data_IF_560436115895
#
_entry.id   IF_560436115895
#
_cell.length_a   1.000
_cell.length_b   1.000
_cell.length_c   1.000
_cell.angle_alpha   90.00
_cell.angle_beta   90.00
_cell.angle_gamma   90.00
#
_symmetry.space_group_name_H-M   'P 1'
#
loop_
_entity.id
_entity.type
_entity.pdbx_description
1 polymer ?
#
# COMPACT_ATOMS: atom_id res chain seq x y z
N UNK A 1 -17.73 -7.44 27.69
CA UNK A 1 -18.14 -9.16 27.51
C UNK A 1 -16.80 -9.26 26.49
N UNK A 2 -16.72 -8.79 25.40
CA UNK A 2 -16.12 -9.14 23.94
C UNK A 2 -14.12 -9.26 24.44
N UNK A 3 -13.62 -8.62 25.15
CA UNK A 3 -12.33 -8.32 25.38
C UNK A 3 -11.64 -9.70 26.53
N UNK A 4 -12.43 -9.78 27.94
CA UNK A 4 -11.80 -10.89 28.58
C UNK A 4 -11.93 -12.27 28.11
N UNK A 5 -12.90 -12.56 27.22
CA UNK A 5 -12.90 -13.79 26.51
C UNK A 5 -12.14 -13.52 25.23
N UNK A 6 -11.69 -12.56 24.49
CA UNK A 6 -10.64 -12.83 23.70
C UNK A 6 -9.36 -13.17 24.28
N UNK A 7 -9.12 -12.37 25.25
CA UNK A 7 -7.54 -12.41 25.84
C UNK A 7 -7.20 -13.66 26.70
N UNK A 8 -8.42 -14.58 27.12
CA UNK A 8 -8.53 -15.81 27.57
C UNK A 8 -7.82 -16.39 25.94
N UNK A 9 -8.64 -16.52 25.24
CA UNK A 9 -8.23 -17.38 24.16
C UNK A 9 -7.61 -17.42 23.40
N UNK A 10 -6.81 -16.18 23.40
CA UNK A 10 -5.33 -15.87 23.09
C UNK A 10 -4.14 -16.38 24.24
N UNK A 11 -4.30 -15.80 25.63
CA UNK A 11 -3.41 -16.80 26.29
C UNK A 11 -3.50 -18.40 26.20
N UNK A 12 -5.15 -18.82 26.11
CA UNK A 12 -4.52 -20.46 25.58
C UNK A 12 -3.62 -21.01 24.64
N UNK A 13 -3.93 -19.97 23.37
CA UNK A 13 -3.13 -20.42 22.01
C UNK A 13 -2.08 -20.11 22.46
N UNK A 14 -1.38 -19.28 23.15
CA UNK A 14 -0.36 -18.83 23.57
C UNK A 14 0.69 -20.57 24.61
N UNK A 15 -0.64 -20.63 25.41
CA UNK A 15 0.09 -21.71 25.96
C UNK A 15 0.30 -23.15 25.23
N UNK A 16 -0.97 -23.48 24.45
CA UNK A 16 -0.80 -24.31 23.14
C UNK A 16 0.20 -24.51 22.36
N UNK A 17 0.71 -23.72 21.82
CA UNK A 17 1.76 -22.87 20.76
C UNK A 17 3.18 -23.16 21.69
N UNK A 18 3.38 -22.88 23.36
CA UNK A 18 4.71 -23.06 23.58
C UNK A 18 4.51 -24.86 24.00
N UNK A 19 3.52 -25.36 23.90
CA UNK A 19 3.52 -27.03 24.56
C UNK A 19 4.08 -27.58 23.28
N UNK A 20 3.59 -27.48 21.74
CA UNK A 20 3.49 -27.72 20.64
C UNK A 20 5.31 -27.23 20.43
N UNK A 21 5.34 -26.30 20.39
CA UNK A 21 7.56 -25.85 20.48
C UNK A 21 8.09 -26.70 21.53
N UNK A 22 7.55 -26.86 22.24
CA UNK A 22 8.35 -28.42 23.06
C UNK A 22 8.46 -29.47 22.52
N UNK A 23 7.40 -29.78 21.50
CA UNK A 23 7.34 -30.85 21.28
C UNK A 23 7.82 -30.97 19.76
N UNK A 24 8.00 -29.91 18.77
CA UNK A 24 8.16 -29.59 17.88
C UNK A 24 9.49 -28.82 17.54
N UNK A 25 10.66 -28.44 18.46
CA UNK A 25 11.57 -27.51 18.51
C UNK A 25 12.24 -26.75 17.34
N UNK A 26 12.57 -28.13 16.33
CA UNK A 26 13.18 -27.63 14.75
C UNK A 26 11.74 -27.18 13.70
N UNK A 27 10.92 -26.95 14.28
CA UNK A 27 9.51 -26.84 12.86
C UNK A 27 9.71 -25.28 12.58
N UNK A 28 10.61 -25.01 11.73
CA UNK A 28 10.18 -23.49 11.78
C UNK A 28 9.23 -22.78 10.54
N UNK A 29 8.19 -23.94 10.38
CA UNK A 29 6.49 -23.49 9.85
C UNK A 29 6.02 -22.65 10.85
N UNK A 30 6.18 -24.00 12.44
CA UNK A 30 5.19 -23.90 13.24
C UNK A 30 5.75 -22.51 13.77
N UNK A 31 6.98 -22.45 14.08
CA UNK A 31 7.57 -21.05 14.85
C UNK A 31 7.07 -19.95 14.03
N UNK A 32 6.84 -19.71 12.59
CA UNK A 32 6.53 -18.81 11.46
C UNK A 32 5.31 -18.15 11.66
N UNK A 33 4.31 -19.09 12.39
CA UNK A 33 2.91 -19.08 12.69
C UNK A 33 2.58 -18.62 13.98
N UNK A 34 3.64 -18.52 14.82
CA UNK A 34 3.73 -18.27 16.19
C UNK A 34 3.81 -17.20 16.37
N UNK A 35 5.24 -16.50 15.76
CA UNK A 35 5.11 -15.64 15.29
C UNK A 35 4.09 -14.22 14.90
N UNK A 36 3.74 -14.85 13.82
CA UNK A 36 2.71 -14.44 13.37
C UNK A 36 1.19 -14.02 14.03
N UNK A 37 1.09 -14.63 15.03
CA UNK A 37 -0.32 -14.83 15.16
C UNK A 37 -0.05 -13.69 16.46
N UNK A 38 1.23 -13.99 17.34
CA UNK A 38 1.96 -12.75 18.33
C UNK A 38 1.93 -11.46 18.17
N UNK A 39 2.01 -11.58 16.47
CA UNK A 39 2.38 -10.13 15.91
C UNK A 39 0.76 -9.42 16.15
N UNK A 40 0.10 -9.86 15.09
CA UNK A 40 -1.19 -9.61 15.27
C UNK A 40 -2.05 -9.48 16.29
N UNK A 41 -1.66 -10.26 17.22
CA UNK A 41 -2.69 -10.03 18.68
C UNK A 41 -1.77 -8.49 19.28
N UNK A 42 -0.36 -8.25 19.30
CA UNK A 42 0.24 -6.96 18.95
C UNK A 42 -0.28 -5.60 18.62
N UNK A 43 -0.30 -6.11 17.60
CA UNK A 43 -1.23 -5.40 16.77
C UNK A 43 -2.57 -4.85 17.26
N UNK A 44 -3.52 -5.79 17.94
CA UNK A 44 -4.86 -5.44 18.20
C UNK A 44 -4.85 -4.84 19.93
N UNK A 45 -3.79 -5.36 20.50
CA UNK A 45 -3.85 -4.57 21.72
C UNK A 45 -3.49 -3.02 21.67
N UNK A 46 -2.29 -2.91 20.86
CA UNK A 46 -2.13 -1.43 20.35
C UNK A 46 -3.05 -0.94 19.53
N UNK A 47 -4.08 -1.03 19.01
CA UNK A 47 -4.84 -0.73 18.04
C UNK A 47 -5.66 0.58 18.34
N UNK A 48 -6.20 1.05 19.96
CA UNK A 48 -6.82 1.72 20.25
C UNK A 48 -5.74 3.01 20.23
N UNK A 49 -5.07 3.27 20.72
CA UNK A 49 -4.06 4.93 20.70
C UNK A 49 -3.69 4.77 19.30
N UNK A 50 -3.88 4.54 18.01
CA UNK A 50 -3.07 4.66 16.69
C UNK A 50 -4.23 5.39 15.98
N UNK A 51 -5.54 4.60 16.19
CA UNK A 51 -6.85 5.59 16.00
C UNK A 51 -7.51 6.52 17.00
N UNK A 52 -7.06 6.89 18.20
CA UNK A 52 -6.73 7.97 18.68
C UNK A 52 -5.74 8.86 18.12
N UNK A 53 -6.88 9.98 17.47
CA UNK A 53 -6.24 11.21 16.91
C UNK A 53 -5.90 12.33 17.88
N UNK A 54 -6.53 12.16 19.18
CA UNK A 54 -7.08 13.66 20.13
C UNK A 54 -5.66 13.85 20.68
N UNK A 55 -4.81 13.49 20.71
CA UNK A 55 -3.17 13.83 20.92
C UNK A 55 -2.36 14.68 19.77
N UNK A 56 -2.98 14.62 18.19
CA UNK A 56 -2.13 15.21 17.24
C UNK A 56 -2.38 16.75 17.50
N UNK A 57 -1.62 17.91 16.97
CA UNK A 57 -2.47 18.59 16.97
C UNK A 57 -2.87 19.63 16.27
N UNK A 58 -3.43 20.39 16.13
CA UNK A 58 -5.12 21.13 15.38
C UNK A 58 -4.38 21.32 13.80
N UNK A 59 -3.12 21.70 13.87
CA UNK A 59 -2.23 22.40 12.40
C UNK A 59 -2.02 21.32 11.59
N UNK A 60 -1.57 19.94 12.39
CA UNK A 60 -1.73 18.35 11.81
C UNK A 60 -2.92 18.42 11.11
N UNK A 61 -3.86 18.09 12.02
CA UNK A 61 -5.27 17.83 11.61
C UNK A 61 -5.94 18.24 10.84
N UNK A 62 -5.75 19.96 10.66
CA UNK A 62 -5.74 20.39 9.25
C UNK A 62 -4.91 20.53 8.10
N UNK A 63 -4.00 20.26 8.31
CA UNK A 63 -3.06 20.16 7.25
C UNK A 63 -3.67 18.43 6.26
N UNK A 64 -4.12 17.63 7.17
CA UNK A 64 -4.45 16.06 6.78
C UNK A 64 -5.57 16.23 6.18
N UNK A 65 -6.66 17.00 6.89
CA UNK A 65 -7.98 17.16 6.75
C UNK A 65 -9.06 16.04 7.18
N UNK A 66 -10.14 15.97 6.70
CA UNK A 66 -10.71 15.04 6.83
C UNK A 66 -11.20 13.40 6.01
N UNK A 67 -11.86 12.55 6.11
CA UNK A 67 -11.99 11.95 5.10
C UNK A 67 -10.37 10.86 4.61
N UNK A 68 -10.11 10.68 3.52
CA UNK A 68 -8.86 9.81 3.26
C UNK A 68 -7.75 10.38 4.17
N UNK A 69 -7.78 11.56 4.74
CA UNK A 69 -6.92 12.59 4.98
C UNK A 69 -6.50 11.58 6.34
N UNK A 70 -7.28 11.15 7.20
CA UNK A 70 -7.53 10.77 8.61
C UNK A 70 -6.73 9.35 8.61
N UNK A 71 -7.11 8.97 7.24
CA UNK A 71 -6.88 7.62 6.82
C UNK A 71 -5.09 7.78 6.81
N UNK A 72 -4.82 8.50 5.89
CA UNK A 72 -3.12 9.06 5.36
C UNK A 72 -2.59 9.40 7.23
N UNK A 73 -3.01 10.52 7.86
CA UNK A 73 -2.62 10.39 9.02
C UNK A 73 -2.34 9.16 9.97
N UNK A 74 -3.31 8.09 10.36
CA UNK A 74 -3.39 6.94 11.01
C UNK A 74 -2.30 5.78 10.63
N UNK A 75 -2.19 6.09 8.84
CA UNK A 75 -0.70 5.13 8.21
C UNK A 75 0.21 5.85 8.61
N UNK A 76 0.41 7.11 9.14
CA UNK A 76 1.99 7.82 9.51
C UNK A 76 1.85 7.75 10.71
N UNK A 77 1.18 7.33 11.73
CA UNK A 77 0.77 7.04 13.39
C UNK A 77 1.93 5.60 12.98
N UNK A 78 0.92 4.56 12.20
CA UNK A 78 1.67 3.16 11.93
C UNK A 78 2.58 3.02 12.10
N UNK A 79 3.32 3.38 10.66
CA UNK A 79 4.90 3.28 10.53
C UNK A 79 5.45 4.07 11.47
N UNK A 80 4.93 5.29 12.14
CA UNK A 80 5.89 5.47 13.12
C UNK A 80 5.62 4.67 14.63
N UNK A 81 5.29 3.94 14.72
CA UNK A 81 4.94 2.87 15.63
C UNK A 81 5.65 1.34 15.38
N UNK A 82 6.34 1.45 13.81
CA UNK A 82 7.03 0.40 13.50
C UNK A 82 6.73 -0.69 12.16
N UNK A 83 5.01 -0.29 12.33
CA UNK A 83 4.48 -1.61 11.33
C UNK A 83 4.80 -1.15 10.22
N UNK A 84 5.68 -2.66 9.30
CA UNK A 84 6.30 -2.85 8.11
C UNK A 84 5.77 -2.39 7.05
N UNK A 85 3.80 -2.61 7.04
CA UNK A 85 3.43 -2.36 5.57
C UNK A 85 2.12 -2.09 5.68
N UNK A 86 1.61 -0.75 5.04
CA UNK A 86 0.26 -0.15 5.14
C UNK A 86 -0.32 0.08 4.04
N UNK A 87 -1.56 -0.49 3.88
CA UNK A 87 -2.36 -0.60 2.64
C UNK A 87 -3.15 0.37 3.05
N UNK A 88 -3.68 1.08 2.30
CA UNK A 88 -5.16 2.24 1.97
C UNK A 88 -5.34 2.54 1.00
N UNK A 89 -6.73 2.11 0.20
CA UNK A 89 -7.30 2.58 -0.81
C UNK A 89 -8.19 3.43 -0.52
N UNK A 90 -8.19 4.73 -1.42
CA UNK A 90 -9.32 5.52 -1.67
C UNK A 90 -10.30 5.02 -2.74
N UNK A 91 -11.69 5.30 -2.37
CA UNK A 91 -12.89 4.75 -3.34
C UNK A 91 -13.15 3.53 -3.33
N UNK A 92 -13.04 3.30 -2.46
CA UNK A 92 -13.54 1.16 -2.50
C UNK A 92 -15.10 1.71 -1.85
N UNK A 93 -15.43 0.76 -2.43
CA UNK A 93 -17.19 0.42 -2.45
C UNK A 93 -17.97 1.18 -2.83
N UNK A 94 -17.68 2.26 -3.60
CA UNK A 94 -18.75 2.63 -4.71
C UNK A 94 -19.55 1.93 -5.28
N UNK A 95 -21.11 1.99 -5.66
CA UNK A 95 -22.03 1.34 -6.55
C UNK A 95 -21.96 2.09 -7.70
N UNK A 96 -21.60 1.42 -8.90
CA UNK A 96 -21.74 -0.37 -8.75
C UNK A 96 -20.56 -0.79 -8.82
N UNK A 97 -19.16 -0.03 -9.20
CA UNK A 97 -17.73 -0.27 -9.47
C UNK A 97 -16.53 0.46 -8.78
N UNK A 98 -16.83 1.72 -7.59
CA UNK A 98 -15.61 2.13 -7.31
C UNK A 98 -16.01 3.75 -7.94
N UNK A 99 -15.38 4.11 -6.90
CA UNK A 99 -15.28 5.90 -6.96
C UNK A 99 -14.28 6.33 -8.04
N UNK A 100 -13.39 5.96 -8.77
CA UNK A 100 -12.93 5.84 -9.76
C UNK A 100 -13.41 5.00 -11.08
N UNK A 101 -14.16 4.27 -10.72
CA UNK A 101 -14.44 3.97 -12.11
C UNK A 101 -15.66 4.48 -13.19
N UNK A 102 -15.50 5.17 -13.47
CA UNK A 102 -15.94 6.50 -14.54
C UNK A 102 -16.25 6.09 -15.65
N UNK A 103 -17.11 5.44 -16.04
CA UNK A 103 -17.66 5.23 -17.26
C UNK A 103 -18.98 6.01 -17.93
N UNK A 104 -19.31 7.33 -16.64
CA UNK A 104 -20.00 8.19 -17.04
C UNK A 104 -19.42 9.47 -16.35
N UNK A 105 -19.58 11.10 -17.01
CA UNK A 105 -19.29 12.02 -16.19
C UNK A 105 -17.46 11.74 -15.68
N UNK A 106 -16.54 11.61 -16.65
CA UNK A 106 -15.27 10.99 -15.84
C UNK A 106 -14.62 12.61 -15.51
N UNK A 107 -14.46 13.70 -16.30
CA UNK A 107 -14.08 15.18 -16.08
C UNK A 107 -14.31 15.75 -14.47
N UNK A 108 -16.11 15.68 -14.39
CA UNK A 108 -16.50 15.82 -12.69
C UNK A 108 -15.54 14.82 -11.63
N UNK A 109 -16.27 13.41 -12.16
CA UNK A 109 -15.58 12.33 -10.97
C UNK A 109 -14.15 12.53 -10.40
N UNK A 110 -13.43 12.40 -12.08
CA UNK A 110 -11.36 12.48 -11.45
C UNK A 110 -11.48 14.28 -11.39
N UNK A 111 -12.16 15.40 -11.01
CA UNK A 111 -11.58 16.19 -10.35
C UNK A 111 -11.94 16.50 -9.04
N UNK A 112 -13.07 15.56 -8.70
CA UNK A 112 -13.75 15.68 -7.31
C UNK A 112 -12.35 14.29 -6.72
N UNK A 113 -12.19 13.10 -7.17
CA UNK A 113 -11.23 12.59 -6.26
C UNK A 113 -9.97 12.73 -6.56
N UNK A 114 -9.19 13.19 -7.51
CA UNK A 114 -8.18 13.91 -7.48
C UNK A 114 -7.76 14.94 -6.40
N UNK A 115 -9.01 16.09 -6.23
CA UNK A 115 -9.00 16.90 -5.21
C UNK A 115 -8.91 16.40 -3.85
N UNK A 116 -9.93 15.23 -3.55
CA UNK A 116 -10.16 14.44 -2.17
C UNK A 116 -8.86 14.12 -1.74
N UNK A 117 -7.55 13.63 -3.04
CA UNK A 117 -6.23 13.19 -2.55
C UNK A 117 -4.98 13.45 -2.48
N UNK A 118 -5.43 14.74 -3.24
CA UNK A 118 -3.93 15.60 -3.69
C UNK A 118 -3.24 16.04 -1.93
N UNK A 119 -3.91 16.83 -1.54
CA UNK A 119 -3.36 17.62 -0.21
C UNK A 119 -3.15 16.60 0.47
N UNK A 120 -4.27 15.78 1.10
CA UNK A 120 -3.53 14.64 1.87
C UNK A 120 -2.32 14.01 2.08
N UNK A 121 -2.25 13.41 0.40
CA UNK A 121 -0.44 12.74 0.16
C UNK A 121 -0.07 13.52 -0.04
N UNK A 122 0.40 14.38 -0.66
CA UNK A 122 1.46 15.34 -0.37
C UNK A 122 1.82 16.17 1.17
N UNK A 123 0.54 15.90 2.31
CA UNK A 123 0.67 16.18 3.63
C UNK A 123 1.58 14.86 3.96
N UNK A 124 1.38 13.79 3.91
CA UNK A 124 1.48 12.95 4.06
C UNK A 124 3.08 12.77 3.94
N UNK A 125 3.58 13.39 2.54
CA UNK A 125 4.95 13.16 2.51
C UNK A 125 6.01 13.97 2.56
N UNK A 126 5.44 15.27 3.19
CA UNK A 126 6.15 16.12 3.89
C UNK A 126 6.05 16.38 5.77
N UNK A 127 4.87 14.90 6.18
CA UNK A 127 5.18 14.94 7.22
C UNK A 127 6.21 13.81 7.52
N UNK A 128 6.33 12.50 6.87
CA UNK A 128 7.09 11.90 6.44
C UNK A 128 8.77 12.16 6.71
N UNK A 129 8.95 13.38 5.73
CA UNK A 129 9.97 13.88 5.54
C UNK A 129 10.34 14.84 6.41
N UNK A 130 9.63 15.77 6.76
CA UNK A 130 10.03 16.60 8.15
C UNK A 130 10.13 15.74 9.74
N UNK A 131 9.53 14.67 9.82
CA UNK A 131 9.95 13.63 11.27
C UNK A 131 11.63 12.67 11.14
N UNK A 132 12.35 12.76 9.31
CA UNK A 132 13.13 11.67 8.96
C UNK A 132 12.61 10.40 9.14
N UNK A 133 11.72 10.47 8.08
CA UNK A 133 10.79 8.86 8.12
C UNK A 133 10.59 8.03 6.52
N UNK A 134 11.04 9.46 5.90
CA UNK A 134 10.46 9.05 4.22
C UNK A 134 11.64 8.61 3.83
N UNK A 135 13.08 8.86 4.30
CA UNK A 135 14.30 7.65 4.20
C UNK A 135 14.13 6.28 4.17
N UNK A 136 13.49 6.01 5.07
CA UNK A 136 13.14 4.64 5.81
C UNK A 136 11.81 4.11 5.34
N UNK A 137 11.14 4.66 4.51
CA UNK A 137 10.12 4.17 4.62
C UNK A 137 9.66 4.62 2.56
N UNK A 138 8.98 3.18 2.14
CA UNK A 138 9.04 3.08 0.59
C UNK A 138 7.26 3.34 0.49
N UNK A 139 6.96 5.22 -0.02
CA UNK A 139 5.63 5.07 -0.17
C UNK A 139 5.40 4.68 -2.06
N UNK A 140 4.41 4.06 -1.95
CA UNK A 140 4.37 3.68 -3.32
C UNK A 140 2.19 3.59 -3.24
N UNK A 141 2.58 5.22 -4.83
CA UNK A 141 1.22 4.99 -5.22
C UNK A 141 0.82 4.81 -6.64
N UNK A 142 -0.09 3.85 -6.57
CA UNK A 142 -0.75 3.24 -7.76
C UNK A 142 -1.86 2.63 -8.00
N UNK A 143 -2.72 2.53 -9.01
CA UNK A 143 -3.74 2.12 -9.75
C UNK A 143 -3.75 0.69 -10.24
N UNK A 144 -5.23 0.28 -9.92
CA UNK A 144 -5.21 -0.85 -10.63
C UNK A 144 -5.73 -1.27 -12.25
N UNK A 145 -5.54 0.28 -12.75
CA UNK A 145 -5.19 0.34 -13.93
C UNK A 145 -5.62 2.13 -14.29
N UNK A 146 -5.31 2.62 -15.93
CA UNK A 146 -5.81 3.50 -16.17
C UNK A 146 -7.34 3.78 -17.16
N UNK A 147 -7.57 5.38 -17.36
CA UNK A 147 -9.03 5.01 -18.43
C UNK A 147 -8.70 5.26 -19.83
N UNK A 148 -9.35 4.93 -20.35
CA UNK A 148 -8.76 4.87 -22.26
C UNK A 148 -8.67 6.47 -22.75
N UNK A 149 -8.03 6.84 -23.23
CA UNK A 149 -7.81 7.96 -24.77
C UNK A 149 -9.43 8.28 -24.73
N UNK A 150 -9.78 7.20 -25.37
CA UNK A 150 -11.03 7.37 -26.31
C UNK A 150 -12.41 7.94 -25.21
N UNK A 151 -13.27 8.53 -25.84
CA UNK A 151 -14.52 8.12 -25.16
C UNK A 151 -15.57 7.09 -25.35
N UNK A 152 -16.25 7.26 -23.91
CA UNK A 152 -17.33 6.37 -23.89
C UNK A 152 -18.66 6.93 -23.95
N UNK A 153 -19.93 6.00 -23.76
CA UNK A 153 -21.16 6.64 -23.61
C UNK A 153 -20.99 8.25 -22.24
N UNK A 154 -22.30 8.96 -22.86
CA UNK A 154 -22.17 10.35 -21.90
C UNK A 154 -20.70 10.73 -21.11
N UNK A 155 -19.81 11.04 -21.49
CA UNK A 155 -18.25 11.77 -21.62
C UNK A 155 -17.68 10.60 -20.26
N UNK A 156 -17.84 9.32 -20.40
CA UNK A 156 -16.84 8.42 -19.44
C UNK A 156 -15.92 8.30 -20.61
N UNK A 157 -14.84 6.76 -20.25
CA UNK A 157 -14.14 6.25 -20.55
C UNK A 157 -14.00 4.94 -20.06
N UNK A 158 -13.20 3.98 -20.53
CA UNK A 158 -13.51 2.46 -20.55
C UNK A 158 -12.07 2.32 -19.46
N UNK A 159 -12.20 1.12 -19.02
CA UNK A 159 -10.81 0.26 -18.02
C UNK A 159 -9.32 0.59 -19.34
N UNK A 160 -8.40 1.04 -18.99
CA UNK A 160 -7.10 0.86 -19.79
C UNK A 160 -5.89 0.27 -19.18
N UNK A 161 -5.39 -0.30 -19.11
CA UNK A 161 -4.64 -1.49 -19.02
C UNK A 161 -2.84 -1.58 -19.49
N UNK A 162 -3.08 -1.01 -20.26
CA UNK A 162 -2.14 -0.69 -21.51
C UNK A 162 -1.17 0.68 -20.90
N UNK A 163 -1.71 1.44 -20.55
CA UNK A 163 -1.16 3.08 -20.60
C UNK A 163 -1.37 3.65 -18.86
N UNK A 164 -0.78 3.36 -18.41
CA UNK A 164 -1.08 3.86 -16.90
C UNK A 164 0.13 4.67 -16.08
N UNK A 165 0.26 5.83 -14.75
CA UNK A 165 1.00 6.11 -14.28
C UNK A 165 0.89 5.15 -13.10
N UNK A 166 2.11 5.41 -12.34
CA UNK A 166 2.29 5.00 -10.64
C UNK A 166 3.23 6.12 -10.88
N UNK A 167 3.68 6.15 -9.12
CA UNK A 167 5.57 6.92 -9.12
C UNK A 167 5.37 6.55 -7.25
N UNK A 168 6.67 6.51 -6.85
CA UNK A 168 7.30 5.65 -5.37
C UNK A 168 7.74 7.29 -5.21
N UNK A 169 8.10 6.97 -3.62
CA UNK A 169 8.77 7.99 -2.86
C UNK A 169 9.33 7.52 -1.89
N UNK A 170 10.61 7.87 -1.20
CA UNK A 170 11.21 7.69 0.18
C UNK A 170 11.94 6.09 -0.28
N UNK A 171 12.43 5.64 0.88
CA UNK A 171 12.54 4.70 1.09
C UNK A 171 13.94 3.97 -0.25
N UNK A 172 15.05 5.09 -0.77
CA UNK A 172 15.94 4.90 -1.55
C UNK A 172 15.68 5.23 -2.93
N UNK A 173 14.18 5.24 -3.33
CA UNK A 173 14.06 5.73 -4.75
C UNK A 173 14.39 7.37 -4.75
N UNK A 174 15.09 7.34 -6.06
CA UNK A 174 15.75 9.14 -6.61
C UNK A 174 14.42 9.93 -7.00
N UNK A 175 14.61 10.90 -6.38
CA UNK A 175 13.42 12.00 -6.26
C UNK A 175 13.41 12.88 -8.03
N UNK A 176 12.41 13.37 -8.36
CA UNK A 176 12.41 14.23 -9.46
C UNK A 176 12.99 13.37 -10.70
N UNK A 177 12.78 12.21 -10.76
CA UNK A 177 12.67 11.07 -11.79
C UNK A 177 11.25 11.06 -12.30
N UNK A 178 11.18 11.52 -13.85
CA UNK A 178 10.32 11.01 -15.28
C UNK A 178 10.68 9.61 -15.41
N UNK A 179 10.19 8.27 -15.45
CA UNK A 179 10.88 7.19 -16.09
C UNK A 179 9.54 6.88 -17.20
N UNK A 180 9.76 6.36 -18.38
CA UNK A 180 8.60 6.49 -19.39
C UNK A 180 8.25 7.29 -19.78
N UNK A 181 7.44 6.66 -20.55
CA UNK A 181 6.03 7.56 -21.26
C UNK A 181 5.06 6.72 -21.96
N UNK A 182 3.98 7.55 -22.70
CA UNK A 182 3.04 6.73 -23.22
C UNK A 182 2.93 7.36 -24.60
N UNK A 183 2.36 6.52 -25.74
CA UNK A 183 2.71 7.28 -27.19
C UNK A 183 1.60 8.48 -27.15
N UNK A 184 1.42 9.01 -28.23
CA UNK A 184 1.20 10.65 -27.96
C UNK A 184 -0.01 10.73 -28.00
N UNK A 185 -1.02 9.28 -28.28
CA UNK A 185 -2.56 9.01 -28.03
C UNK A 185 -2.81 8.97 -26.58
N UNK A 186 -1.83 8.27 -25.58
CA UNK A 186 -1.70 8.12 -24.69
C UNK A 186 -2.22 6.64 -24.16
N UNK A 187 -2.11 5.62 -25.22
CA UNK A 187 -2.58 4.31 -25.72
C UNK A 187 -1.92 3.47 -24.75
N UNK A 188 -0.22 3.50 -25.58
CA UNK A 188 0.32 2.34 -24.81
C UNK A 188 1.98 3.17 -24.45
N UNK A 189 2.28 2.22 -23.40
CA UNK A 189 3.59 2.74 -22.73
C UNK A 189 4.57 2.35 -24.27
N UNK A 190 5.13 3.49 -24.93
CA UNK A 190 6.38 3.41 -25.69
C UNK A 190 7.20 3.66 -25.34
N UNK A 191 7.93 4.53 -24.23
CA UNK A 191 9.28 4.71 -24.02
C UNK A 191 9.23 3.82 -22.51
N UNK A 192 10.15 3.16 -22.17
CA UNK A 192 10.87 2.64 -21.29
C UNK A 192 9.41 1.68 -20.58
N UNK A 193 8.85 1.13 -20.98
CA UNK A 193 7.35 0.19 -20.93
C UNK A 193 7.83 -1.15 -19.67
N UNK A 194 7.31 -0.87 -18.25
CA UNK A 194 6.93 -1.75 -17.42
C UNK A 194 6.23 -2.53 -17.18
N UNK A 195 5.88 -3.61 -17.22
CA UNK A 195 4.85 -4.41 -16.23
C UNK A 195 4.87 -3.91 -15.09
N UNK A 196 3.86 -4.83 -14.45
CA UNK A 196 3.37 -4.32 -13.05
C UNK A 196 4.12 -4.67 -12.07
N UNK A 197 4.59 -6.11 -12.61
CA UNK A 197 5.27 -6.85 -11.66
C UNK A 197 7.11 -6.69 -11.30
N UNK A 198 7.31 -5.61 -12.21
CA UNK A 198 8.59 -4.43 -12.44
C UNK A 198 8.56 -3.70 -11.34
N UNK A 199 7.19 -3.28 -10.85
CA UNK A 199 6.86 -2.30 -9.56
C UNK A 199 7.00 -3.04 -8.23
N UNK A 200 6.49 -4.20 -8.23
CA UNK A 200 6.58 -5.26 -7.31
C UNK A 200 7.75 -5.83 -6.99
N UNK A 201 8.71 -5.94 -8.13
CA UNK A 201 10.63 -6.30 -7.90
C UNK A 201 11.43 -5.19 -7.24
N UNK A 202 11.00 -4.21 -8.08
CA UNK A 202 11.49 -2.70 -7.36
C UNK A 202 11.08 -2.94 -5.74
N UNK A 203 10.19 -2.62 -5.69
CA UNK A 203 9.47 -2.73 -4.22
C UNK A 203 10.44 -3.54 -2.80
N UNK A 204 9.85 -4.71 -3.28
CA UNK A 204 10.64 -5.90 -2.68
C UNK A 204 12.61 -5.88 -2.75
N UNK A 205 13.12 -4.98 -3.67
CA UNK A 205 14.29 -4.85 -4.29
C UNK A 205 14.93 -3.61 -3.02
N UNK A 206 13.85 -2.90 -2.77
CA UNK A 206 13.83 -1.92 -1.48
C UNK A 206 13.70 -2.12 -0.50
N UNK A 207 13.19 -3.03 -0.65
CA UNK A 207 12.60 -4.01 0.93
C UNK A 207 13.94 -5.29 1.50
N UNK A 208 14.98 -5.41 0.74
CA UNK A 208 16.16 -6.30 0.61
C UNK A 208 15.49 -7.49 0.34
N UNK A 209 14.76 -8.13 -0.02
CA UNK A 209 13.63 -8.95 -0.22
C UNK A 209 14.30 -9.14 -1.93
N UNK A 210 14.60 -10.56 -1.66
CA UNK A 210 14.71 -11.33 -2.72
C UNK A 210 13.15 -12.60 -3.41
N UNK A 211 12.49 -11.51 -4.64
CA UNK A 211 11.66 -12.15 -5.27
C UNK A 211 11.41 -13.20 -5.36
N UNK A 212 12.48 -14.21 -5.97
CA UNK A 212 12.87 -15.63 -6.18
C UNK A 212 13.01 -16.53 -5.25
N UNK A 213 13.00 -16.09 -3.70
CA UNK A 213 12.96 -16.80 -2.75
C UNK A 213 11.59 -17.16 -2.12
N UNK A 214 10.99 -15.56 -2.56
CA UNK A 214 9.48 -15.96 -1.36
C UNK A 214 8.66 -16.59 -2.85
N UNK A 215 9.19 -18.27 -2.42
CA UNK A 215 8.28 -19.33 -2.72
C UNK A 215 6.68 -19.54 -1.58
N UNK A 216 5.51 -20.11 -2.36
CA UNK A 216 4.41 -20.33 -1.41
C UNK A 216 4.35 -22.01 -1.88
N UNK A 217 4.52 -23.00 -1.40
CA UNK A 217 4.61 -24.54 -1.47
C UNK A 217 3.35 -24.26 -2.19
N UNK A 218 3.26 -25.52 -3.48
CA UNK A 218 1.88 -25.73 -4.11
C UNK A 218 1.29 -24.33 -5.16
N UNK A 219 2.03 -23.29 -4.74
CA UNK A 219 1.83 -21.98 -5.79
C UNK A 219 3.11 -21.48 -6.39
N UNK A 220 3.28 -22.16 -7.81
CA UNK A 220 4.66 -21.85 -8.76
C UNK A 220 3.74 -20.65 -9.05
N UNK A 221 4.89 -19.92 -8.96
CA UNK A 221 4.74 -18.68 -10.19
C UNK A 221 5.60 -18.45 -11.51
N UNK A 222 5.49 -18.20 -12.39
CA UNK A 222 5.35 -17.64 -13.70
C UNK A 222 6.80 -17.10 -14.37
N UNK A 223 7.40 -17.51 -15.02
CA UNK A 223 8.67 -16.47 -14.78
C UNK A 223 8.35 -14.78 -15.05
N UNK A 224 7.31 -14.19 -15.63
CA UNK A 224 6.63 -13.45 -16.26
C UNK A 224 6.32 -12.42 -14.94
N UNK A 225 5.83 -13.15 -13.67
CA UNK A 225 5.60 -12.43 -12.98
C UNK A 225 6.39 -12.21 -11.75
N UNK A 226 7.88 -12.68 -12.09
CA UNK A 226 8.96 -11.97 -10.93
C UNK A 226 9.38 -10.66 -11.57
N UNK A 227 9.24 -10.15 -12.29
CA UNK A 227 9.50 -8.91 -12.72
C UNK A 227 10.89 -8.85 -12.62
N UNK A 228 11.48 -6.98 -12.85
CA UNK A 228 12.81 -6.92 -12.74
C UNK A 228 12.57 -5.66 -12.10
N UNK A 229 13.60 -5.15 -10.83
CA UNK A 229 13.32 -3.68 -10.38
C UNK A 229 13.80 -2.99 -11.50
N UNK A 230 13.12 -1.68 -11.54
CA UNK A 230 13.48 -0.64 -12.26
C UNK A 230 14.41 0.13 -11.59
N UNK A 231 15.48 -0.30 -12.24
CA UNK A 231 17.12 0.35 -11.35
C UNK A 231 17.43 1.87 -11.86
N UNK A 232 16.93 2.60 -12.75
CA UNK A 232 16.66 3.80 -13.22
C UNK A 232 16.20 4.71 -12.59
N UNK A 233 15.08 4.32 -11.51
CA UNK A 233 14.88 5.08 -10.76
C UNK A 233 15.04 4.96 -8.93
N UNK A 234 15.90 4.01 -8.56
CA UNK A 234 16.47 3.61 -7.64
C UNK A 234 18.03 4.85 -7.27
N UNK A 235 18.33 4.88 -6.36
CA UNK A 235 19.07 6.10 -5.84
C UNK A 235 21.00 5.14 -5.70
#
# INVERSE_FOLDING_TARGET
MFQEEQAANVELIGKLNQLAAVEYPEDAALQARINAYELAFRMQTSVPEVFDLRDESQTTLDSYGEGYGRQLLTARRLVQRGVRFVQIYHGGGGDPAGAWDAHLNLKKNHTENCQAVDKPIATLLKDLKQRGMLQDTLVVWATEFGRTAGNEEQNGRDHHPFGFSCWLAGGGIRGGVVHGATDELGILASENPHYVTDIHATVLHQLGLDSRKLEVPGRKRLEIEFGRPIREIIA
#
